data_IF_768263270269
#
_entry.id   IF_768263270269
#
_cell.length_a   1.000
_cell.length_b   1.000
_cell.length_c   1.000
_cell.angle_alpha   90.00
_cell.angle_beta   90.00
_cell.angle_gamma   90.00
#
_symmetry.space_group_name_H-M   'P 1'
#
loop_
_entity.id
_entity.type
_entity.pdbx_description
1 polymer ?
#
# COMPACT_ATOMS: atom_id res chain seq x y z
N UNK A 1 -50.72 7.96 -7.78
CA UNK A 1 -49.87 9.16 -6.94
C UNK A 1 -50.48 9.03 -6.02
N UNK A 2 -49.22 8.73 -4.99
CA UNK A 2 -49.26 7.78 -3.45
C UNK A 2 -47.60 8.04 -3.30
N UNK A 3 -46.92 9.09 -2.49
CA UNK A 3 -45.74 9.11 -1.89
C UNK A 3 -44.53 8.11 -2.09
N UNK A 4 -43.10 8.28 -2.03
CA UNK A 4 -42.33 8.04 -1.66
C UNK A 4 -41.62 7.86 -0.40
N UNK A 5 -41.75 6.78 0.47
CA UNK A 5 -41.10 6.47 1.48
C UNK A 5 -39.99 7.20 1.48
N UNK A 6 -39.26 7.44 3.03
CA UNK A 6 -38.27 7.95 3.57
C UNK A 6 -37.02 6.55 3.61
N UNK A 7 -35.60 7.34 3.05
CA UNK A 7 -34.74 6.50 3.15
C UNK A 7 -34.07 5.73 4.64
N UNK A 8 -34.18 4.66 4.71
CA UNK A 8 -33.65 4.18 6.29
C UNK A 8 -31.90 3.95 5.81
N UNK A 9 -31.55 4.37 6.85
CA UNK A 9 -30.22 3.79 7.09
C UNK A 9 -29.78 2.63 7.16
N UNK A 10 -29.26 2.03 6.42
CA UNK A 10 -28.28 0.87 6.15
C UNK A 10 -26.89 1.75 6.70
N UNK A 11 -26.61 0.66 8.12
CA UNK A 11 -25.38 1.25 8.84
C UNK A 11 -24.55 0.62 8.46
N UNK A 12 -23.12 1.69 8.45
CA UNK A 12 -21.82 1.24 8.32
C UNK A 12 -21.47 0.57 9.11
N UNK A 13 -21.32 -0.64 8.76
CA UNK A 13 -20.31 -1.80 9.51
C UNK A 13 -19.09 -2.29 8.96
N UNK A 14 -18.27 -1.54 8.63
CA UNK A 14 -16.98 -1.68 8.13
C UNK A 14 -16.16 -1.95 9.07
N UNK A 15 -16.61 -3.32 9.65
CA UNK A 15 -16.01 -4.05 10.68
C UNK A 15 -14.93 -4.63 10.08
N UNK A 16 -13.84 -3.57 9.96
CA UNK A 16 -12.39 -3.88 9.56
C UNK A 16 -11.77 -5.06 10.58
N UNK A 17 -12.29 -6.03 10.94
CA UNK A 17 -10.84 -7.08 12.08
C UNK A 17 -10.88 -8.55 11.21
N UNK A 18 -9.62 -7.77 10.46
CA UNK A 18 -8.55 -9.35 10.27
C UNK A 18 -7.22 -9.13 9.49
N UNK A 19 -6.49 -8.52 9.92
CA UNK A 19 -5.46 -9.03 10.49
C UNK A 19 -4.23 -7.88 11.23
N UNK A 20 -5.01 -8.12 12.78
CA UNK A 20 -3.20 -7.26 14.02
C UNK A 20 -2.87 -6.66 13.08
N UNK A 21 -3.00 -5.29 12.73
CA UNK A 21 -2.18 -4.00 12.88
C UNK A 21 -0.85 -4.25 12.10
N UNK A 22 -0.87 -4.25 10.80
CA UNK A 22 0.32 -3.87 10.18
C UNK A 22 0.68 -2.71 10.13
N UNK A 23 -0.60 -2.37 9.35
CA UNK A 23 -0.71 -0.20 9.36
C UNK A 23 -1.91 -0.03 10.13
N UNK A 24 -2.17 1.49 10.35
CA UNK A 24 -3.47 2.10 10.71
C UNK A 24 -3.57 3.05 9.67
N UNK A 25 -4.91 3.35 9.55
CA UNK A 25 -5.62 3.95 8.77
C UNK A 25 -6.57 4.54 9.72
N UNK A 26 -6.24 6.16 10.13
CA UNK A 26 -7.75 7.02 10.80
C UNK A 26 -7.78 8.21 9.54
N UNK A 27 -9.07 8.65 9.20
CA UNK A 27 -9.88 9.14 8.52
C UNK A 27 -9.75 9.07 6.89
N UNK A 28 -9.39 7.67 6.46
CA UNK A 28 -9.43 7.11 5.45
C UNK A 28 -8.04 7.76 4.36
N UNK A 29 -7.15 8.54 5.39
CA UNK A 29 -6.16 8.75 4.35
C UNK A 29 -4.96 9.44 5.48
N UNK A 30 -4.98 9.09 6.78
CA UNK A 30 -3.77 9.52 7.71
C UNK A 30 -3.18 7.98 8.17
N UNK A 31 -1.71 7.96 7.72
CA UNK A 31 -1.24 6.75 8.41
C UNK A 31 -0.07 6.84 9.40
N UNK A 32 -0.62 5.83 10.46
CA UNK A 32 0.45 5.92 11.55
C UNK A 32 2.06 6.36 11.06
N UNK A 33 2.61 6.05 12.55
CA UNK A 33 4.53 6.90 11.76
C UNK A 33 4.78 5.30 11.35
N UNK A 34 4.42 4.50 11.38
CA UNK A 34 5.35 3.23 10.63
C UNK A 34 5.52 3.16 9.35
N UNK A 35 3.55 3.27 9.03
CA UNK A 35 3.27 3.31 7.74
C UNK A 35 3.50 4.61 6.90
N UNK A 36 3.14 5.34 7.55
CA UNK A 36 4.14 6.85 6.95
C UNK A 36 5.37 7.09 6.34
N UNK A 37 6.29 6.41 7.75
CA UNK A 37 7.74 5.90 7.21
C UNK A 37 7.68 5.07 5.77
N UNK A 38 7.41 4.38 5.51
CA UNK A 38 7.24 3.07 4.48
C UNK A 38 6.75 3.93 3.51
N UNK A 39 5.74 5.03 3.38
CA UNK A 39 5.22 5.93 2.07
C UNK A 39 6.64 7.04 1.80
N UNK A 40 7.30 7.45 2.88
CA UNK A 40 8.73 8.27 2.45
C UNK A 40 9.86 7.30 2.25
N UNK A 41 9.64 6.50 2.23
CA UNK A 41 10.85 5.34 1.89
C UNK A 41 10.30 4.94 0.34
N UNK A 42 9.08 4.26 0.16
CA UNK A 42 8.40 4.53 -1.16
C UNK A 42 8.62 5.51 -1.95
N UNK A 43 8.28 6.99 -1.77
CA UNK A 43 8.48 8.02 -2.30
C UNK A 43 9.98 8.10 -3.13
N UNK A 44 10.74 7.70 -2.06
CA UNK A 44 12.67 8.00 -2.55
C UNK A 44 12.78 7.11 -3.35
N UNK A 45 12.76 5.78 -3.31
CA UNK A 45 12.87 4.52 -3.84
C UNK A 45 12.42 4.28 -5.27
N UNK A 46 11.44 4.24 -4.93
CA UNK A 46 10.32 2.90 -5.24
C UNK A 46 9.27 3.79 -6.52
N UNK A 47 8.56 5.02 -6.58
CA UNK A 47 7.78 5.26 -6.87
C UNK A 47 8.37 5.93 -8.07
N UNK A 48 9.41 6.63 -8.60
CA UNK A 48 10.10 6.74 -10.07
C UNK A 48 9.30 5.41 -11.28
N UNK A 49 9.09 4.45 -10.55
CA UNK A 49 8.55 3.37 -11.31
C UNK A 49 7.77 2.68 -11.11
N UNK A 50 7.50 2.85 -9.79
CA UNK A 50 5.63 2.09 -9.98
C UNK A 50 4.70 3.14 -9.58
N UNK A 51 4.97 4.42 -9.51
CA UNK A 51 4.12 6.09 -9.87
C UNK A 51 4.46 6.15 -8.45
N UNK A 52 3.63 7.09 -8.40
CA UNK A 52 3.44 8.08 -6.59
C UNK A 52 3.45 7.56 -5.75
N UNK A 53 2.02 6.66 -5.92
CA UNK A 53 1.29 5.95 -4.77
C UNK A 53 1.49 4.56 -4.96
N UNK A 54 1.79 3.77 -5.85
CA UNK A 54 2.08 2.33 -6.21
C UNK A 54 1.19 2.00 -7.19
N UNK A 55 0.34 2.83 -7.53
CA UNK A 55 -0.68 2.80 -8.77
C UNK A 55 -0.12 2.20 -9.98
N UNK A 56 1.09 2.02 -10.07
CA UNK A 56 1.81 1.53 -11.46
C UNK A 56 2.17 2.46 -12.70
N UNK A 57 3.19 2.53 -13.26
CA UNK A 57 3.62 3.31 -14.00
C UNK A 57 4.46 2.69 -15.24
N UNK A 58 6.07 2.37 -14.76
CA UNK A 58 6.76 1.65 -15.74
C UNK A 58 6.92 0.07 -14.76
N UNK A 59 6.38 0.07 -13.64
CA UNK A 59 6.48 -0.90 -13.09
C UNK A 59 5.31 -1.35 -12.92
N UNK A 60 4.71 -2.52 -12.58
CA UNK A 60 3.05 -2.75 -12.49
C UNK A 60 2.32 -1.95 -10.86
N UNK A 61 1.31 -2.07 -10.81
CA UNK A 61 0.27 -1.51 -9.81
C UNK A 61 0.87 -2.87 -8.51
N UNK A 62 1.48 -2.32 -8.25
CA UNK A 62 1.91 -2.32 -6.25
C UNK A 62 0.86 -2.97 -5.75
N UNK A 63 -0.47 -1.81 -5.42
CA UNK A 63 -1.66 -2.52 -5.02
C UNK A 63 -2.53 -3.33 -5.32
N UNK A 64 -2.58 -3.86 -7.03
CA UNK A 64 -3.00 -4.75 -7.02
C UNK A 64 -2.18 -6.41 -6.90
N UNK A 65 -0.41 -5.94 -7.06
CA UNK A 65 0.31 -7.03 -6.69
C UNK A 65 0.66 -7.74 -5.72
N UNK A 66 0.05 -7.25 -4.44
CA UNK A 66 -0.08 -7.35 -2.88
C UNK A 66 -1.04 -8.63 -2.53
N UNK A 67 -2.26 -7.98 -4.02
CA UNK A 67 -3.28 -8.84 -3.85
C UNK A 67 -2.79 -10.27 -3.87
N UNK A 68 -1.93 -10.54 -5.11
CA UNK A 68 -1.59 -11.87 -5.54
C UNK A 68 -0.62 -12.42 -5.38
N UNK A 69 0.25 -12.50 -4.59
CA UNK A 69 2.17 -12.01 -3.57
C UNK A 69 1.48 -12.24 -2.46
N UNK A 70 2.31 -13.16 -1.65
CA UNK A 70 2.86 -13.19 -0.43
C UNK A 70 3.58 -12.17 0.30
N UNK A 71 3.61 -11.66 1.67
CA UNK A 71 4.58 -10.90 2.12
C UNK A 71 6.11 -11.47 1.91
N UNK A 72 6.29 -12.71 1.96
CA UNK A 72 7.46 -13.00 1.43
C UNK A 72 8.19 -12.81 0.30
N UNK A 73 6.93 -13.30 -0.44
CA UNK A 73 7.56 -13.03 -1.98
C UNK A 73 7.94 -11.36 -2.29
N UNK A 74 6.98 -10.63 -1.45
CA UNK A 74 7.17 -9.13 -1.58
C UNK A 74 8.76 -8.84 -1.40
N UNK A 75 8.80 -9.64 -0.02
CA UNK A 75 9.86 -9.14 0.61
C UNK A 75 11.26 -9.53 -0.12
N UNK A 76 11.02 -11.18 -0.91
CA UNK A 76 12.25 -11.34 -1.87
C UNK A 76 12.43 -10.82 -3.18
N UNK A 77 11.54 -10.31 -3.51
CA UNK A 77 10.97 -9.62 -4.86
C UNK A 77 12.09 -7.78 -4.24
N UNK A 78 11.97 -7.22 -3.35
CA UNK A 78 12.19 -6.23 -2.93
C UNK A 78 14.15 -6.31 -2.34
N UNK A 79 14.25 -7.44 -1.90
CA UNK A 79 15.59 -7.97 -1.23
C UNK A 79 16.47 -8.02 -2.58
N UNK A 80 16.01 -9.01 -3.78
CA UNK A 80 17.14 -9.99 -5.02
C UNK A 80 16.94 -8.95 -6.10
N UNK A 81 15.59 -8.15 -6.28
CA UNK A 81 14.82 -7.63 -7.05
C UNK A 81 14.60 -8.67 -8.38
N UNK A 82 13.58 -8.03 -9.53
CA UNK A 82 12.77 -8.89 -9.84
C UNK A 82 12.92 -8.72 -11.77
N UNK A 83 13.59 -9.79 -12.49
CA UNK A 83 13.58 -9.11 -14.33
C UNK A 83 12.55 -9.98 -14.61
N UNK A 84 11.85 -8.90 -15.36
CA UNK A 84 10.58 -10.03 -15.86
C UNK A 84 10.05 -9.46 -17.43
N UNK A 85 9.35 -9.68 -18.29
CA UNK A 85 9.08 -9.15 -19.54
C UNK A 85 8.58 -7.68 -19.64
N UNK A 86 8.23 -7.09 -18.43
CA UNK A 86 7.57 -5.35 -18.16
C UNK A 86 8.76 -4.66 -17.86
N UNK A 87 10.57 -5.14 -17.76
CA UNK A 87 11.15 -4.58 -16.86
C UNK A 87 11.99 -5.34 -15.95
N UNK A 88 13.05 -4.41 -15.25
CA UNK A 88 14.49 -5.31 -14.35
C UNK A 88 14.20 -4.49 -13.05
N UNK A 89 13.37 -4.67 -11.73
CA UNK A 89 13.41 -4.18 -10.83
C UNK A 89 15.43 -4.44 -10.31
N UNK A 90 15.84 -4.19 -9.93
CA UNK A 90 16.82 -3.74 -8.76
C UNK A 90 17.25 -4.39 -7.88
N UNK A 91 17.63 -4.94 -7.38
CA UNK A 91 18.15 -5.28 -5.44
C UNK A 91 18.37 -4.65 -4.97
N UNK A 92 17.53 -4.34 -3.99
CA UNK A 92 17.78 -3.54 -2.59
C UNK A 92 18.82 -4.13 -1.77
N UNK A 93 19.26 -5.43 -1.80
CA UNK A 93 19.94 -6.26 -0.60
C UNK A 93 21.24 -5.05 -0.84
N UNK A 94 21.60 -4.09 -0.86
CA UNK A 94 23.10 -3.60 -0.71
C UNK A 94 22.49 -1.96 -0.43
N UNK A 95 20.86 -1.73 -0.06
CA UNK A 95 20.64 -0.58 0.57
C UNK A 95 20.11 -0.46 1.53
N UNK A 96 20.54 -0.33 2.58
CA UNK A 96 20.07 -1.11 4.13
C UNK A 96 19.20 -0.23 4.43
N UNK A 97 19.06 1.44 3.82
CA UNK A 97 17.72 2.08 4.42
C UNK A 97 16.59 1.37 3.49
N UNK A 98 15.99 0.56 2.35
CA UNK A 98 15.37 -0.05 1.96
C UNK A 98 14.94 -1.11 2.88
N UNK A 99 16.07 -1.82 3.36
CA UNK A 99 16.17 -3.27 3.45
C UNK A 99 15.36 -3.56 5.16
N UNK A 100 16.07 -2.01 6.04
CA UNK A 100 15.97 -1.93 7.23
C UNK A 100 14.24 -1.11 7.14
N UNK A 101 13.85 -0.82 6.30
CA UNK A 101 12.13 -0.71 6.22
C UNK A 101 11.42 -1.16 5.78
N UNK A 102 11.83 -2.30 5.04
CA UNK A 102 10.61 -3.03 4.10
C UNK A 102 9.58 -3.39 4.73
N UNK A 103 9.84 -3.48 6.11
CA UNK A 103 8.40 -3.78 6.75
C UNK A 103 7.22 -2.73 6.57
N UNK A 104 7.69 -1.37 7.14
CA UNK A 104 6.87 0.02 6.93
C UNK A 104 6.44 0.31 4.93
N UNK A 105 7.23 -0.68 4.31
CA UNK A 105 7.36 -0.19 2.97
C UNK A 105 5.72 -1.20 2.40
N UNK A 106 5.82 -2.78 3.27
CA UNK A 106 5.06 -3.61 2.95
C UNK A 106 3.53 -2.84 3.77
N UNK A 107 3.83 -2.49 4.91
CA UNK A 107 2.94 -2.11 5.33
C UNK A 107 2.09 -0.58 4.87
N UNK A 108 2.43 0.37 4.46
CA UNK A 108 2.05 1.44 3.79
C UNK A 108 1.36 0.89 2.39
N UNK A 109 1.85 -0.45 1.66
CA UNK A 109 1.38 -0.75 0.30
C UNK A 109 0.12 -1.75 0.47
N UNK A 110 0.32 -2.47 1.78
CA UNK A 110 -1.01 -3.12 1.98
C UNK A 110 -2.06 -2.05 2.64
N UNK A 111 -1.75 -1.29 2.84
CA UNK A 111 -3.12 0.01 3.31
C UNK A 111 -3.58 0.18 2.23
N UNK A 112 -2.87 0.32 0.83
CA UNK A 112 -3.21 0.81 -0.30
C UNK A 112 -3.89 -0.35 -0.82
N UNK A 113 -3.16 -1.96 -0.97
CA UNK A 113 -3.90 -2.82 -1.49
C UNK A 113 -5.64 -2.92 -0.79
N UNK A 114 -5.24 -2.85 0.23
CA UNK A 114 -6.48 -2.86 1.24
C UNK A 114 -7.85 -2.03 0.75
N UNK A 115 -7.56 -0.39 -0.06
CA UNK A 115 -7.95 0.64 -0.06
C UNK A 115 -8.44 0.96 0.97
N UNK A 116 -7.69 1.09 2.17
CA UNK A 116 -7.65 1.61 3.37
C UNK A 116 -7.25 3.20 3.41
N UNK A 117 -6.17 2.99 2.13
CA UNK A 117 -5.79 4.56 1.94
C UNK A 117 -6.29 4.99 0.51
N UNK A 118 -7.00 6.47 -0.10
CA UNK A 118 -7.39 6.45 -1.34
C UNK A 118 -6.06 6.97 -2.27
N UNK A 119 -6.52 7.28 -3.51
CA UNK A 119 -5.46 7.56 -4.34
C UNK A 119 -4.78 8.72 -4.44
N UNK A 120 -5.37 9.66 -3.15
CA UNK A 120 -4.44 10.87 -2.70
C UNK A 120 -2.93 10.48 -1.68
N UNK A 121 -2.60 11.84 -1.14
CA UNK A 121 -1.64 11.62 -0.44
C UNK A 121 -1.37 11.19 0.83
N UNK A 122 -1.34 10.27 1.19
CA UNK A 122 -1.32 10.14 2.62
C UNK A 122 -0.62 11.27 3.49
N UNK A 123 -1.10 11.39 4.64
CA UNK A 123 -1.02 12.39 5.36
C UNK A 123 -0.46 11.70 7.01
N UNK A 124 0.02 11.74 7.47
CA UNK A 124 0.77 11.35 8.79
C UNK A 124 -0.72 11.28 9.52
N UNK A 125 -0.75 10.59 10.95
CA UNK A 125 -1.93 10.75 11.71
C UNK A 125 -1.23 12.06 12.96
#
# INVERSE_FOLDING_TARGET
>A
MAEPAPQEDANNDKEDESSDALYSVVDGNKLDANSYAGFKLYRNWCARCHGTYGQGMVGPNLAESLQVITEQEFFDVVKNGKSGTIGSMPAWKSNPKVIAGRDQLYAYLMARSDGAIGVEKPKKQ
#
